data_IF_458185798665
#
_entry.id   IF_458185798665
#
_cell.length_a   1.000
_cell.length_b   1.000
_cell.length_c   1.000
_cell.angle_alpha   90.00
_cell.angle_beta   90.00
_cell.angle_gamma   90.00
#
_symmetry.space_group_name_H-M   'P 1'
#
loop_
_entity.id
_entity.type
_entity.pdbx_description
1 polymer ?
#
# COMPACT_ATOMS: atom_id res chain seq x y z
N UNK A 1 11.41 6.11 8.01
CA UNK A 1 12.13 4.32 8.84
C UNK A 1 11.52 3.09 7.85
N UNK A 2 10.18 3.21 6.69
CA UNK A 2 10.51 2.16 6.16
C UNK A 2 11.74 1.97 5.15
N UNK A 3 12.31 3.15 4.51
CA UNK A 3 12.83 2.83 2.96
C UNK A 3 14.56 2.70 3.59
N UNK A 4 14.73 2.93 5.04
CA UNK A 4 16.01 2.24 6.34
C UNK A 4 16.15 1.05 6.19
N UNK A 5 14.81 -0.09 6.18
CA UNK A 5 14.57 -1.31 6.74
C UNK A 5 14.31 -2.12 5.62
N UNK A 6 14.62 -1.28 4.31
CA UNK A 6 14.57 -1.99 2.93
C UNK A 6 15.82 -2.30 2.66
N UNK A 7 16.93 -1.76 3.46
CA UNK A 7 18.30 -1.89 3.39
C UNK A 7 18.22 -0.91 1.54
N UNK A 8 18.49 0.08 2.34
CA UNK A 8 18.82 1.48 1.02
C UNK A 8 20.54 1.22 1.26
N UNK A 9 21.65 0.94 2.22
CA UNK A 9 22.42 0.54 2.30
C UNK A 9 23.29 -0.57 1.79
N UNK A 10 22.23 -1.14 1.42
CA UNK A 10 22.76 -2.86 1.04
C UNK A 10 22.19 -2.71 -0.80
N UNK A 11 23.27 -3.85 -1.45
CA UNK A 11 23.15 -3.51 -3.10
C UNK A 11 22.33 -5.19 -3.59
N UNK A 12 21.95 -5.37 -4.45
CA UNK A 12 21.09 -6.81 -4.77
C UNK A 12 20.50 -7.43 -4.49
N UNK A 13 20.89 -8.76 -3.89
CA UNK A 13 20.03 -10.12 -4.17
C UNK A 13 19.29 -9.19 -2.67
N UNK A 14 20.39 -8.92 -1.70
CA UNK A 14 19.70 -8.64 -0.51
C UNK A 14 18.76 -7.60 0.09
N UNK A 15 18.48 -6.83 -0.69
CA UNK A 15 17.39 -5.88 -0.40
C UNK A 15 16.22 -6.51 -1.14
N UNK A 16 16.19 -7.29 -1.95
CA UNK A 16 15.04 -8.24 -2.12
C UNK A 16 14.25 -9.12 -0.88
N UNK A 17 15.47 -9.79 -0.69
CA UNK A 17 15.47 -10.60 0.75
C UNK A 17 14.75 -9.83 1.87
N UNK A 18 14.92 -8.73 1.83
CA UNK A 18 14.58 -7.90 3.19
C UNK A 18 13.49 -7.43 2.56
N UNK A 19 13.01 -6.69 1.57
CA UNK A 19 11.50 -6.58 1.07
C UNK A 19 10.29 -7.46 1.35
N UNK A 20 11.03 -8.66 0.91
CA UNK A 20 10.05 -9.98 1.24
C UNK A 20 9.81 -10.40 2.58
N UNK A 21 10.78 -10.19 3.68
CA UNK A 21 10.34 -10.20 4.66
C UNK A 21 9.57 -9.15 5.11
N UNK A 22 10.33 -7.77 5.29
CA UNK A 22 9.19 -6.54 5.50
C UNK A 22 7.45 -7.05 4.84
N UNK A 23 7.56 -7.28 4.14
CA UNK A 23 6.32 -7.28 3.47
C UNK A 23 5.34 -8.80 3.84
N UNK A 24 6.01 -9.57 4.28
CA UNK A 24 4.99 -10.63 4.65
C UNK A 24 4.83 -10.28 6.51
N UNK A 25 5.83 -9.60 6.58
CA UNK A 25 5.54 -8.93 8.46
C UNK A 25 4.78 -7.33 8.41
N UNK A 26 3.38 -7.80 7.44
CA UNK A 26 2.49 -6.56 7.53
C UNK A 26 3.48 -5.23 7.16
N UNK A 27 4.74 -5.23 6.68
CA UNK A 27 5.54 -3.82 6.83
C UNK A 27 4.76 -3.61 5.08
N UNK A 28 4.19 -1.98 5.13
CA UNK A 28 4.02 -1.21 3.98
C UNK A 28 4.35 -0.05 4.03
N UNK A 29 4.23 0.88 2.83
CA UNK A 29 4.59 2.27 2.48
C UNK A 29 3.60 2.78 3.24
N UNK A 30 4.62 3.75 3.85
CA UNK A 30 3.58 5.12 4.61
C UNK A 30 2.79 5.75 4.02
N UNK A 31 1.61 5.98 4.44
CA UNK A 31 0.74 6.94 3.50
C UNK A 31 1.41 8.34 3.12
N UNK A 32 1.66 8.78 1.95
CA UNK A 32 2.04 9.92 1.61
C UNK A 32 1.18 11.17 2.31
N UNK A 33 1.79 12.22 1.79
CA UNK A 33 1.61 13.61 2.36
C UNK A 33 0.82 13.96 1.11
N UNK A 34 -0.38 14.92 2.08
CA UNK A 34 -1.24 15.23 1.30
C UNK A 34 -2.36 14.05 0.54
N UNK A 35 -2.44 12.80 0.72
CA UNK A 35 -3.82 11.32 0.57
C UNK A 35 -4.41 11.27 1.47
N UNK A 36 -5.28 11.81 1.16
CA UNK A 36 -6.73 11.12 1.64
C UNK A 36 -6.36 9.62 2.72
N UNK A 37 -7.17 9.78 3.85
CA UNK A 37 -7.27 8.72 5.08
C UNK A 37 -8.03 7.83 3.99
N UNK A 38 -8.85 7.85 3.36
CA UNK A 38 -9.79 6.79 2.40
C UNK A 38 -9.16 6.11 1.44
N UNK A 39 -8.13 6.94 0.92
CA UNK A 39 -7.51 6.42 -0.27
C UNK A 39 -6.20 5.69 -0.10
N UNK A 40 -5.73 6.35 1.51
CA UNK A 40 -4.95 5.15 2.28
C UNK A 40 -5.39 3.42 2.63
N UNK A 41 -6.73 3.74 3.37
CA UNK A 41 -7.37 2.90 3.34
C UNK A 41 -7.40 1.92 2.23
N UNK A 42 -7.98 2.31 1.21
CA UNK A 42 -7.89 1.83 0.00
C UNK A 42 -6.51 0.71 -0.57
N UNK A 43 -5.72 1.77 -0.26
CA UNK A 43 -4.35 1.15 -0.43
C UNK A 43 -3.77 -0.07 0.70
N UNK A 44 -4.00 0.26 1.30
CA UNK A 44 -4.09 -0.54 2.51
C UNK A 44 -4.81 -2.25 2.72
N UNK A 45 -5.81 -2.09 1.73
CA UNK A 45 -6.41 -3.23 1.44
C UNK A 45 -6.56 -4.18 0.29
N UNK A 46 -5.88 -3.19 -0.72
CA UNK A 46 -4.51 -3.81 -1.93
C UNK A 46 -3.86 -4.82 -1.58
N UNK A 47 -2.76 -4.38 -0.41
CA UNK A 47 -2.10 -4.55 -0.46
C UNK A 47 -1.75 -5.63 0.81
N UNK A 48 -3.06 -6.31 1.05
CA UNK A 48 -3.27 -7.46 2.08
C UNK A 48 -2.64 -8.63 1.55
N UNK A 49 -2.20 -9.27 2.74
CA UNK A 49 -1.02 -10.39 2.48
C UNK A 49 -2.17 -11.61 2.29
N UNK A 50 -3.27 -11.52 2.78
CA UNK A 50 -4.19 -12.76 2.11
C UNK A 50 -5.21 -11.97 0.68
N UNK A 51 -5.02 -12.97 -0.28
CA UNK A 51 -5.17 -12.67 -2.06
C UNK A 51 -6.55 -12.33 -1.74
N UNK A 52 -7.55 -13.30 -1.30
CA UNK A 52 -8.85 -13.44 -0.99
C UNK A 52 -9.57 -12.08 -0.14
N UNK A 53 -9.08 -11.21 0.47
CA UNK A 53 -9.28 -9.93 1.36
C UNK A 53 -8.95 -8.93 0.26
N UNK A 54 -8.16 -9.03 -0.74
CA UNK A 54 -8.19 -7.59 -1.66
C UNK A 54 -9.06 -7.25 -2.43
N UNK A 55 -9.50 -6.05 -2.63
CA UNK A 55 -10.54 -6.20 -2.72
C UNK A 55 -10.54 -6.11 -4.85
N UNK A 56 -11.75 -6.42 -5.84
CA UNK A 56 -11.95 -6.86 -6.90
C UNK A 56 -11.21 -5.08 -7.48
N UNK A 57 -11.19 -5.08 -8.85
CA UNK A 57 -11.18 -3.97 -9.35
C UNK A 57 -12.31 -3.16 -9.79
N UNK A 58 -13.40 -3.98 -9.64
CA UNK A 58 -14.67 -3.24 -10.22
C UNK A 58 -15.19 -2.42 -8.38
N UNK A 59 -14.68 -3.31 -7.06
CA UNK A 59 -15.17 -2.34 -6.22
C UNK A 59 -14.18 -0.95 -5.93
N UNK A 60 -12.43 -1.51 -6.43
CA UNK A 60 -11.77 -0.21 -6.44
C UNK A 60 -12.44 0.86 -6.56
N UNK A 61 -12.56 0.41 -8.63
CA UNK A 61 -12.96 1.63 -9.09
C UNK A 61 -13.78 2.81 -8.59
N UNK A 62 -15.40 1.68 -8.50
CA UNK A 62 -16.57 2.27 -7.41
C UNK A 62 -15.97 3.36 -6.13
N UNK A 63 -15.07 3.04 -5.51
CA UNK A 63 -14.94 3.20 -4.23
C UNK A 63 -13.83 4.65 -4.53
N UNK A 64 -13.07 4.81 -5.63
CA UNK A 64 -12.26 6.08 -6.13
C UNK A 64 -13.03 6.83 -6.56
N UNK A 65 -14.35 6.47 -7.30
CA UNK A 65 -15.08 7.42 -7.66
C UNK A 65 -15.61 8.03 -6.90
N UNK A 66 -16.41 7.43 -6.01
CA UNK A 66 -17.24 7.67 -4.65
C UNK A 66 -16.08 8.60 -4.16
N UNK A 67 -14.70 8.57 -3.64
CA UNK A 67 -14.01 9.80 -2.83
C UNK A 67 -13.72 11.04 -3.67
N UNK A 68 -13.38 10.45 -5.09
CA UNK A 68 -13.47 11.79 -6.11
C UNK A 68 -14.47 12.55 -6.25
N UNK A 69 -15.74 11.73 -6.20
CA UNK A 69 -17.33 12.93 -6.40
C UNK A 69 -17.30 13.61 -4.77
N UNK A 70 -16.94 13.04 -3.86
CA UNK A 70 -17.48 13.58 -2.44
C UNK A 70 -16.55 14.74 -2.27
N UNK A 71 -15.18 14.76 -2.59
CA UNK A 71 -13.71 15.62 -3.07
C UNK A 71 -14.53 16.74 -3.74
N UNK A 72 -15.10 16.82 -4.85
CA UNK A 72 -15.55 17.83 -5.28
C UNK A 72 -16.83 18.65 -5.05
N UNK A 73 -17.39 18.30 -3.96
CA UNK A 73 -18.86 18.47 -3.38
C UNK A 73 -18.30 19.30 -2.25
#
# INVERSE_FOLDING_TARGET
EFMRMIGNDKQGQMIVFHLIELLKNNGRLPKPDGCPDEIYVIMTQCWNNNVNQRPSFRDLALRVDQIRDNMAG
#
